data_IF_365612896631
#
_entry.id   IF_365612896631
#
_cell.length_a   1.000
_cell.length_b   1.000
_cell.length_c   1.000
_cell.angle_alpha   90.00
_cell.angle_beta   90.00
_cell.angle_gamma   90.00
#
_symmetry.space_group_name_H-M   'P 1'
#
loop_
_entity.id
_entity.type
_entity.pdbx_description
1 polymer ?
#
# COMPACT_ATOMS: atom_id res chain seq x y z
N UNK A 1 13.37 5.67 -26.69
CA UNK A 1 11.83 5.24 -25.45
C UNK A 1 11.05 4.88 -26.75
N UNK A 2 10.31 3.25 -25.68
CA UNK A 2 9.26 2.97 -26.67
C UNK A 2 8.13 3.57 -26.22
N UNK A 3 7.62 4.31 -26.90
CA UNK A 3 6.23 4.68 -26.80
C UNK A 3 5.07 4.25 -26.32
N UNK A 4 3.92 3.75 -25.49
CA UNK A 4 3.22 3.29 -24.39
C UNK A 4 2.02 3.38 -25.17
N UNK A 5 1.36 2.71 -25.32
CA UNK A 5 0.21 2.50 -26.14
C UNK A 5 -0.81 3.43 -25.40
N UNK A 6 -1.85 3.78 -26.41
CA UNK A 6 -3.12 4.58 -26.06
C UNK A 6 -4.36 3.92 -26.03
N UNK A 7 -4.74 3.93 -24.81
CA UNK A 7 -6.14 3.49 -25.01
C UNK A 7 -7.15 4.25 -25.73
N UNK A 8 -8.17 3.46 -26.50
CA UNK A 8 -8.91 4.00 -26.75
C UNK A 8 -10.60 2.91 -26.86
N UNK A 9 -11.59 3.49 -26.82
CA UNK A 9 -12.89 2.59 -26.70
C UNK A 9 -13.98 2.71 -27.97
N UNK A 10 -14.58 1.69 -28.29
CA UNK A 10 -15.59 1.40 -29.49
C UNK A 10 -16.81 0.95 -28.93
N UNK A 11 -17.83 1.83 -28.79
CA UNK A 11 -18.58 1.22 -27.53
C UNK A 11 -18.57 1.22 -26.53
N UNK A 12 -18.49 0.37 -25.45
CA UNK A 12 -18.34 -0.03 -24.36
C UNK A 12 -17.03 -0.72 -24.04
N UNK A 13 -16.49 -0.68 -25.09
CA UNK A 13 -15.34 -1.88 -24.65
C UNK A 13 -13.67 -1.21 -25.02
N UNK A 14 -12.86 -1.21 -24.30
CA UNK A 14 -11.99 -0.39 -24.39
C UNK A 14 -10.20 -1.75 -25.00
N UNK A 15 -9.54 -1.00 -25.47
CA UNK A 15 -8.40 -1.59 -26.68
C UNK A 15 -7.43 -0.30 -26.74
N UNK A 16 -6.47 -1.20 -27.15
CA UNK A 16 -5.03 0.11 -26.77
C UNK A 16 -4.80 0.45 -28.49
N UNK A 17 -3.79 1.68 -29.24
CA UNK A 17 -3.76 1.36 -30.44
C UNK A 17 -2.32 2.21 -30.12
N UNK A 18 -1.42 1.98 -31.16
CA UNK A 18 -0.02 2.99 -31.36
C UNK A 18 -0.29 4.50 -31.24
N UNK A 19 0.54 5.23 -31.44
CA UNK A 19 0.05 6.96 -31.64
C UNK A 19 -0.23 7.24 -33.29
N UNK A 20 0.45 5.80 -33.31
CA UNK A 20 -0.55 6.46 -35.60
C UNK A 20 -1.97 6.09 -35.73
N UNK A 21 -2.53 5.57 -34.63
CA UNK A 21 -4.26 4.78 -34.06
C UNK A 21 -3.89 3.65 -34.84
N UNK A 22 -3.40 2.72 -35.45
CA UNK A 22 -3.24 1.63 -35.55
C UNK A 22 -3.23 0.64 -34.00
N UNK A 23 -4.87 -0.34 -34.50
CA UNK A 23 -5.29 -1.00 -33.26
C UNK A 23 -4.23 -1.93 -32.72
N UNK A 24 -3.59 -2.01 -31.62
CA UNK A 24 -2.53 -3.13 -30.84
C UNK A 24 -3.30 -4.27 -30.01
N UNK A 25 -3.93 -3.94 -29.63
CA UNK A 25 -5.57 -4.48 -28.56
C UNK A 25 -6.40 -4.48 -28.75
N UNK A 26 -7.32 -5.60 -29.23
CA UNK A 26 -8.63 -4.82 -29.82
C UNK A 26 -9.67 -4.49 -28.10
N UNK A 27 -10.98 -3.74 -28.92
CA UNK A 27 -11.67 -4.17 -27.80
C UNK A 27 -12.07 -5.10 -26.85
N UNK A 28 -11.66 -5.15 -25.24
CA UNK A 28 -12.19 -6.49 -25.16
C UNK A 28 -12.46 -6.44 -23.78
N UNK A 29 -11.75 -4.84 -22.98
CA UNK A 29 -12.21 -4.38 -21.71
C UNK A 29 -12.93 -3.68 -21.39
N UNK A 30 -13.67 -4.20 -20.37
CA UNK A 30 -14.82 -3.47 -19.96
C UNK A 30 -14.18 -1.91 -18.95
N UNK A 31 -12.80 -2.21 -18.57
CA UNK A 31 -12.34 -0.84 -18.63
C UNK A 31 -10.65 -0.82 -18.45
N UNK A 32 -9.83 0.47 -18.81
CA UNK A 32 -8.89 0.05 -19.14
C UNK A 32 -7.75 1.74 -18.83
N UNK A 33 -6.80 1.38 -18.24
CA UNK A 33 -6.44 2.86 -17.28
C UNK A 33 -4.62 3.31 -18.56
N UNK A 34 -4.50 4.66 -17.93
CA UNK A 34 -3.00 4.75 -18.82
C UNK A 34 -2.26 3.78 -18.07
N UNK A 35 -0.94 3.83 -18.86
CA UNK A 35 0.52 3.09 -18.59
C UNK A 35 1.10 3.71 -17.19
N UNK A 36 1.30 3.54 -16.29
CA UNK A 36 2.07 3.52 -14.56
C UNK A 36 3.29 2.59 -15.19
N UNK A 37 4.66 3.43 -15.16
CA UNK A 37 5.67 3.05 -15.92
C UNK A 37 6.01 1.84 -17.09
N UNK A 38 5.61 1.00 -16.77
CA UNK A 38 4.71 -0.22 -17.87
C UNK A 38 4.08 -0.75 -17.97
N UNK A 39 3.29 -0.50 -17.29
CA UNK A 39 1.83 -1.44 -16.77
C UNK A 39 0.30 -0.69 -16.64
N UNK A 40 -0.59 -1.10 -17.48
CA UNK A 40 -1.98 -0.60 -17.46
C UNK A 40 -2.57 -1.39 -16.55
N UNK A 41 -3.73 -1.10 -15.88
CA UNK A 41 -4.68 -1.85 -14.94
C UNK A 41 -5.78 -2.05 -16.18
N UNK A 42 -6.11 -3.51 -16.63
CA UNK A 42 -7.01 -3.53 -17.83
C UNK A 42 -8.29 -4.76 -16.84
N UNK A 43 -9.32 -4.13 -17.12
CA UNK A 43 -10.57 -5.24 -16.32
C UNK A 43 -11.43 -6.09 -17.61
N UNK A 44 -11.99 -7.07 -17.39
CA UNK A 44 -12.99 -7.74 -17.96
C UNK A 44 -13.67 -8.64 -17.27
N UNK A 45 -15.28 -8.77 -17.05
CA UNK A 45 -16.17 -9.72 -16.58
C UNK A 45 -15.22 -9.50 -14.93
N UNK A 46 -15.74 -8.50 -14.17
CA UNK A 46 -15.69 -8.07 -13.00
C UNK A 46 -13.98 -8.29 -12.67
N UNK A 47 -13.10 -9.17 -13.15
CA UNK A 47 -11.55 -9.50 -12.58
C UNK A 47 -10.86 -8.40 -12.91
N UNK A 48 -9.73 -7.93 -12.79
CA UNK A 48 -8.65 -7.14 -12.63
C UNK A 48 -7.06 -7.82 -13.79
N UNK A 49 -6.58 -7.30 -14.38
CA UNK A 49 -5.38 -7.82 -15.18
C UNK A 49 -4.29 -6.43 -15.07
N UNK A 50 -3.12 -7.01 -15.43
CA UNK A 50 -2.24 -5.78 -16.33
C UNK A 50 -1.61 -6.10 -17.41
N UNK A 51 -2.06 -4.98 -18.45
CA UNK A 51 -1.25 -5.07 -19.93
C UNK A 51 0.30 -4.45 -19.76
N UNK A 52 1.00 -4.80 -20.42
CA UNK A 52 2.04 -4.23 -20.62
C UNK A 52 2.06 -2.90 -21.71
N UNK A 53 2.96 -2.23 -21.34
CA UNK A 53 3.16 -1.25 -22.82
C UNK A 53 3.38 -1.53 -24.62
N UNK A 54 4.44 -2.66 -24.13
CA UNK A 54 3.91 -3.95 -25.73
C UNK A 54 2.35 -3.99 -26.16
N UNK A 55 1.52 -3.81 -25.43
CA UNK A 55 0.23 -5.04 -25.53
C UNK A 55 0.12 -6.55 -25.23
N UNK A 56 0.83 -6.78 -24.91
CA UNK A 56 1.28 -8.28 -23.81
C UNK A 56 0.89 -7.96 -22.87
N UNK A 57 -0.33 -8.82 -22.53
CA UNK A 57 -1.65 -8.86 -21.23
C UNK A 57 0.12 -9.80 -20.51
N UNK A 58 0.89 -8.91 -19.07
CA UNK A 58 1.05 -9.34 -17.99
C UNK A 58 0.12 -10.59 -16.86
N UNK A 59 -0.45 -9.67 -16.55
CA UNK A 59 -1.31 -10.41 -15.80
C UNK A 59 -2.92 -10.87 -16.45
N UNK A 60 -3.79 -11.87 -16.80
CA UNK A 60 -4.52 -12.30 -17.09
C UNK A 60 -5.63 -11.54 -16.36
N UNK A 61 -7.12 -11.16 -16.99
CA UNK A 61 -7.98 -10.51 -16.19
C UNK A 61 -9.08 -11.69 -15.11
N UNK A 62 -7.87 -11.92 -14.02
CA UNK A 62 -8.64 -13.45 -13.49
C UNK A 62 -8.65 -12.99 -11.83
N UNK A 63 -8.23 -12.09 -11.24
CA UNK A 63 -8.30 -11.76 -10.08
C UNK A 63 -9.10 -10.51 -9.17
N UNK A 64 -10.42 -11.02 -8.28
CA UNK A 64 -11.40 -9.91 -8.18
C UNK A 64 -10.42 -8.75 -7.24
N UNK A 65 -9.86 -8.70 -6.95
CA UNK A 65 -8.69 -7.46 -6.24
C UNK A 65 -7.14 -7.52 -6.91
N UNK A 66 -6.74 -6.92 -7.77
CA UNK A 66 -5.44 -6.99 -7.81
C UNK A 66 -4.78 -5.30 -7.68
N UNK A 67 -3.84 -4.78 -7.07
CA UNK A 67 -3.73 -3.36 -6.73
C UNK A 67 -1.92 -2.92 -7.51
N UNK A 68 -2.15 -1.97 -7.34
CA UNK A 68 -0.17 -1.14 -8.23
C UNK A 68 0.69 -1.64 -7.73
N UNK A 69 1.65 -1.83 -8.27
CA UNK A 69 3.00 -2.16 -7.65
C UNK A 69 3.42 -1.34 -6.98
N UNK A 70 4.27 -1.84 -5.83
CA UNK A 70 5.09 -1.46 -4.56
C UNK A 70 6.07 -2.05 -4.40
N UNK A 71 7.28 -1.76 -4.71
CA UNK A 71 8.99 -2.59 -4.30
C UNK A 71 8.64 -3.39 -5.16
N UNK A 72 8.34 -3.16 -6.12
CA UNK A 72 8.28 -4.48 -7.43
C UNK A 72 6.92 -5.57 -7.48
N UNK A 73 6.22 -5.19 -6.52
CA UNK A 73 5.52 -5.88 -6.64
C UNK A 73 4.16 -5.79 -6.22
N UNK A 74 3.20 -6.16 -7.11
CA UNK A 74 1.65 -6.00 -6.57
C UNK A 74 1.13 -7.22 -5.79
N UNK A 75 0.17 -6.42 -4.85
CA UNK A 75 -0.76 -7.55 -4.16
C UNK A 75 -2.06 -7.64 -5.05
N UNK A 76 -2.53 -9.24 -4.94
CA UNK A 76 -3.79 -9.47 -5.45
C UNK A 76 -4.22 -10.01 -4.36
N UNK A 77 -5.87 -10.72 -4.71
CA UNK A 77 -6.47 -11.14 -4.02
C UNK A 77 -7.50 -12.39 -5.13
N UNK A 78 -7.37 -13.40 -3.94
CA UNK A 78 -7.89 -14.46 -4.85
C UNK A 78 -9.84 -14.97 -4.78
N UNK A 79 -10.63 -15.71 -5.18
CA UNK A 79 -11.66 -16.07 -4.63
C UNK A 79 -12.26 -16.52 -3.86
N UNK A 80 -11.22 -16.44 -2.44
CA UNK A 80 -11.71 -17.26 -0.90
C UNK A 80 -10.85 -15.98 -0.19
N UNK A 81 -10.52 -14.98 -0.97
CA UNK A 81 -10.26 -13.61 -0.07
C UNK A 81 -8.70 -13.76 0.22
N UNK A 82 -8.22 -15.19 0.32
CA UNK A 82 -6.92 -14.87 0.60
C UNK A 82 -6.00 -13.60 -0.59
N UNK A 83 -4.83 -13.18 0.10
CA UNK A 83 -3.96 -12.29 -0.50
C UNK A 83 -2.89 -12.68 -1.00
N UNK A 84 -1.63 -12.55 -2.10
CA UNK A 84 -0.58 -13.29 -2.51
C UNK A 84 -0.04 -11.71 -3.08
N UNK A 85 1.48 -12.20 -3.47
CA UNK A 85 2.12 -11.25 -4.10
C UNK A 85 2.53 -11.25 -5.66
N UNK A 86 2.52 -10.62 -6.77
CA UNK A 86 3.22 -10.60 -7.85
C UNK A 86 3.89 -10.05 -8.45
N UNK A 87 5.07 -10.65 -9.19
CA UNK A 87 5.88 -9.26 -10.11
C UNK A 87 5.38 -8.67 -11.33
N UNK A 88 6.18 -8.02 -12.06
CA UNK A 88 5.65 -7.15 -13.11
C UNK A 88 5.23 -8.32 -14.29
N UNK A 89 5.96 -9.18 -14.42
CA UNK A 89 5.97 -10.36 -15.88
C UNK A 89 4.77 -11.39 -15.37
N UNK A 90 3.91 -11.06 -13.93
CA UNK A 90 2.66 -11.87 -13.49
C UNK A 90 3.05 -13.06 -12.92
N UNK A 91 4.19 -13.14 -12.53
CA UNK A 91 4.72 -14.72 -11.78
C UNK A 91 4.29 -14.38 -10.42
N UNK A 92 3.59 -14.96 -9.73
CA UNK A 92 3.48 -15.08 -8.57
C UNK A 92 4.66 -15.46 -7.32
N UNK A 93 4.94 -14.25 -6.89
CA UNK A 93 6.51 -14.62 -5.76
C UNK A 93 5.70 -15.10 -4.77
N UNK A 94 4.73 -14.43 -3.79
CA UNK A 94 4.27 -14.79 -3.12
C UNK A 94 3.17 -15.73 -2.72
N UNK A 95 2.60 -16.90 -2.38
CA UNK A 95 1.99 -17.45 -2.86
C UNK A 95 0.54 -16.89 -1.63
N UNK A 96 -1.22 -16.70 -2.70
CA UNK A 96 -2.43 -16.40 -1.65
C UNK A 96 -2.62 -17.06 -0.21
N UNK A 97 -2.23 -16.88 0.68
CA UNK A 97 -2.22 -17.48 1.70
C UNK A 97 -2.08 -16.60 3.11
N UNK A 98 -2.55 -15.24 2.95
CA UNK A 98 -3.04 -14.40 4.29
C UNK A 98 -4.15 -13.86 4.24
N UNK A 99 -4.83 -14.07 5.04
CA UNK A 99 -6.07 -13.00 5.31
C UNK A 99 -5.95 -11.74 5.04
N UNK A 100 -5.27 -10.84 5.84
CA UNK A 100 -5.44 -9.74 5.62
C UNK A 100 -3.63 -9.16 5.01
N UNK A 101 -3.13 -8.41 4.29
CA UNK A 101 -1.85 -8.05 3.13
C UNK A 101 -2.33 -6.58 3.31
N UNK A 102 -1.33 -5.67 3.12
CA UNK A 102 -1.09 -4.22 2.95
C UNK A 102 0.07 -4.00 1.85
N UNK A 103 0.00 -2.99 0.93
CA UNK A 103 1.22 -2.85 -0.01
C UNK A 103 2.57 -2.97 0.28
N UNK A 104 3.70 -3.30 -0.11
CA UNK A 104 4.99 -2.70 0.31
C UNK A 104 5.53 -1.75 0.21
N UNK A 105 5.80 -1.26 1.26
CA UNK A 105 7.00 -0.09 1.36
C UNK A 105 8.15 -0.03 2.35
N UNK A 106 9.10 0.48 1.78
CA UNK A 106 10.48 0.72 2.11
C UNK A 106 11.06 -0.52 2.67
N UNK A 107 10.31 -2.29 1.51
CA UNK A 107 11.50 -3.42 1.33
C UNK A 107 9.75 -4.06 2.30
N UNK A 108 9.10 -3.92 2.77
CA UNK A 108 8.58 -4.52 3.99
C UNK A 108 7.00 -4.66 3.84
N UNK A 109 6.10 -5.83 4.40
CA UNK A 109 4.32 -5.73 3.68
C UNK A 109 4.16 -6.27 5.07
N UNK A 110 3.56 -5.04 6.05
CA UNK A 110 2.72 -5.77 6.88
C UNK A 110 1.45 -7.03 6.45
N UNK A 111 1.12 -8.30 7.32
CA UNK A 111 -0.02 -9.31 6.77
C UNK A 111 0.13 -9.88 7.68
N UNK A 112 -1.34 -10.22 7.56
CA UNK A 112 -2.13 -11.39 8.79
C UNK A 112 -2.47 -12.29 8.19
N UNK A 113 -2.46 -13.39 9.28
CA UNK A 113 -3.02 -14.73 8.65
C UNK A 113 -4.69 -15.05 9.03
N UNK A 114 -5.50 -14.33 9.92
CA UNK A 114 -6.40 -14.13 10.51
C UNK A 114 -7.23 -12.19 10.40
N UNK A 115 -8.51 -12.47 10.06
CA UNK A 115 -8.72 -11.22 9.84
C UNK A 115 -9.68 -10.54 11.15
N UNK A 116 -10.03 -11.39 12.10
CA UNK A 116 -10.37 -10.71 13.17
C UNK A 116 -9.80 -10.59 14.54
N UNK A 117 -9.01 -9.73 15.24
CA UNK A 117 -8.07 -9.75 16.15
C UNK A 117 -6.97 -10.55 15.36
N UNK A 118 -6.51 -10.83 14.27
CA UNK A 118 -5.20 -10.93 13.65
C UNK A 118 -4.31 -10.64 14.54
N UNK A 119 -3.14 -11.18 15.02
CA UNK A 119 -1.82 -10.18 14.87
C UNK A 119 -1.03 -9.99 13.40
N UNK A 120 -0.32 -8.90 13.62
CA UNK A 120 0.37 -8.74 11.93
C UNK A 120 1.92 -8.92 12.08
N UNK A 121 2.28 -9.23 11.24
CA UNK A 121 3.80 -9.08 10.77
C UNK A 121 4.25 -8.37 9.70
N UNK A 122 5.84 -8.66 9.61
CA UNK A 122 6.04 -8.27 8.27
C UNK A 122 6.62 -9.00 7.35
N UNK A 123 6.47 -9.10 6.34
CA UNK A 123 7.25 -9.76 5.22
C UNK A 123 8.03 -8.47 4.21
N UNK A 124 9.30 -9.53 3.85
CA UNK A 124 10.35 -8.84 3.02
C UNK A 124 9.61 -9.12 1.51
N UNK A 125 9.77 -8.80 0.03
CA UNK A 125 9.58 -9.14 -1.23
C UNK A 125 10.10 -10.15 -1.47
N UNK A 126 10.61 -11.85 -0.67
CA UNK A 126 11.03 -12.66 -1.05
C UNK A 126 9.36 -13.42 -0.02
N UNK A 127 8.98 -13.20 0.53
CA UNK A 127 7.72 -13.30 1.17
C UNK A 127 8.21 -13.97 3.01
N UNK A 128 9.63 -13.93 3.01
CA UNK A 128 10.34 -14.28 4.21
C UNK A 128 9.79 -12.85 5.32
N UNK A 129 9.21 -13.77 6.60
CA UNK A 129 8.93 -12.86 7.96
C UNK A 129 10.33 -12.47 8.22
N UNK A 130 10.43 -10.95 8.43
CA UNK A 130 11.59 -10.10 9.01
C UNK A 130 10.48 -9.70 10.53
N UNK A 131 9.25 -9.54 11.07
CA UNK A 131 9.20 -9.36 12.18
C UNK A 131 8.11 -10.32 12.06
N UNK A 132 8.03 -10.99 13.26
CA UNK A 132 6.97 -12.01 12.99
C UNK A 132 5.49 -11.22 13.86
N UNK A 133 4.61 -12.09 13.59
CA UNK A 133 3.15 -11.99 14.01
C UNK A 133 3.01 -11.55 15.45
N UNK A 134 3.79 -10.00 16.02
CA UNK A 134 3.71 -9.54 17.46
C UNK A 134 2.60 -8.57 17.71
N UNK A 135 2.31 -8.02 16.82
CA UNK A 135 1.31 -6.29 16.37
C UNK A 135 -0.37 -6.98 16.11
N UNK A 136 -1.32 -6.11 17.32
CA UNK A 136 -2.20 -6.01 17.12
C UNK A 136 -3.24 -5.42 15.82
N UNK A 137 -2.32 -4.16 15.22
CA UNK A 137 -2.47 -3.37 14.02
C UNK A 137 -1.23 -3.08 13.38
N UNK A 138 -0.92 -2.93 12.72
CA UNK A 138 0.56 -2.71 11.82
C UNK A 138 0.31 -1.90 10.48
N UNK A 139 1.45 -0.07 10.78
CA UNK A 139 0.96 0.56 9.28
C UNK A 139 2.32 0.21 8.78
N UNK A 140 1.64 0.82 7.17
CA UNK A 140 3.44 0.44 6.56
C UNK A 140 4.63 1.37 6.64
N UNK A 141 6.08 1.03 6.43
CA UNK A 141 7.08 2.04 6.97
C UNK A 141 6.60 2.83 5.98
N UNK A 142 7.53 3.98 6.60
CA UNK A 142 7.56 5.25 5.92
C UNK A 142 9.12 6.15 7.02
N UNK A 143 9.58 6.51 6.45
CA UNK A 143 10.97 7.23 6.61
C UNK A 143 11.57 6.17 7.79
N UNK A 144 11.68 4.92 7.59
CA UNK A 144 12.24 3.84 8.02
C UNK A 144 11.91 3.63 9.85
N UNK A 145 9.87 4.12 9.68
CA UNK A 145 9.49 3.89 10.59
C UNK A 145 8.37 3.27 10.48
N UNK A 146 7.88 2.09 11.12
CA UNK A 146 6.27 1.86 11.33
C UNK A 146 5.23 2.09 12.56
N UNK A 147 4.32 2.74 12.58
CA UNK A 147 3.08 3.01 13.52
C UNK A 147 2.88 1.52 13.18
N UNK A 148 2.77 0.86 14.97
CA UNK A 148 2.24 -0.17 15.31
C UNK A 148 1.41 -0.54 16.79
N UNK A 149 0.70 -1.44 17.15
CA UNK A 149 -0.35 -1.30 18.16
C UNK A 149 0.31 -2.87 18.90
N UNK A 150 0.47 -2.66 20.26
CA UNK A 150 0.35 -3.77 20.74
C UNK A 150 -0.02 -3.16 22.45
N UNK A 151 -1.27 -4.10 22.70
CA UNK A 151 -2.28 -3.76 23.68
C UNK A 151 -2.75 -2.69 23.46
N UNK A 152 -2.85 -1.22 24.48
CA UNK A 152 -3.84 -0.43 24.16
C UNK A 152 -3.05 0.98 23.82
N UNK A 153 -1.95 0.80 23.64
CA UNK A 153 -0.90 1.92 22.95
C UNK A 153 -0.30 1.33 21.51
N UNK A 154 -0.37 2.85 20.95
CA UNK A 154 0.76 2.63 19.75
C UNK A 154 1.88 3.37 20.00
N UNK A 155 2.84 2.43 18.63
CA UNK A 155 4.27 2.85 19.13
C UNK A 155 5.30 2.66 17.54
N UNK A 156 6.55 3.20 17.82
CA UNK A 156 7.09 3.42 16.34
C UNK A 156 8.46 2.33 16.60
N UNK A 157 8.11 1.58 15.86
CA UNK A 157 9.53 0.36 15.28
C UNK A 157 9.92 0.51 14.15
N UNK A 158 11.49 0.18 14.09
CA UNK A 158 12.47 0.18 12.82
C UNK A 158 12.01 -1.46 11.93
N UNK A 159 12.93 -1.23 10.91
CA UNK A 159 12.80 -2.24 10.12
C UNK A 159 13.15 -3.63 10.43
N UNK A 160 13.68 -3.88 11.46
CA UNK A 160 14.19 -5.02 12.10
C UNK A 160 13.47 -5.35 13.22
N UNK A 161 11.71 -4.43 13.52
CA UNK A 161 11.33 -4.73 14.54
C UNK A 161 11.07 -3.88 16.22
N UNK A 162 12.39 -3.78 16.52
CA UNK A 162 13.14 -2.99 17.28
C UNK A 162 12.58 -1.60 17.46
N UNK A 163 11.42 -1.74 18.87
CA UNK A 163 11.03 -0.17 19.59
C UNK A 163 11.90 0.70 18.92
N UNK A 164 11.36 1.91 18.38
CA UNK A 164 12.50 3.15 18.67
C UNK A 164 11.29 4.34 19.52
N UNK A 165 10.39 4.02 19.44
CA UNK A 165 9.53 4.75 20.23
C UNK A 165 8.76 4.25 20.90
N UNK A 166 8.49 4.49 22.40
CA UNK A 166 7.69 3.61 23.35
C UNK A 166 6.36 3.28 23.00
N UNK A 167 5.79 2.22 23.30
CA UNK A 167 4.19 1.96 23.21
C UNK A 167 3.82 2.80 24.12
N UNK A 168 3.02 3.99 23.83
CA UNK A 168 2.47 4.83 24.87
C UNK A 168 1.39 6.12 24.43
N UNK A 169 0.63 5.92 22.76
CA UNK A 169 0.36 7.03 22.25
C UNK A 169 -1.16 6.08 22.27
N UNK A 170 -2.05 6.60 22.40
CA UNK A 170 -3.26 6.13 22.15
C UNK A 170 -4.03 6.07 20.75
N UNK A 171 -3.08 6.87 20.01
CA UNK A 171 -3.06 6.78 18.16
C UNK A 171 -1.33 7.09 17.42
N UNK A 172 -1.83 6.42 16.98
CA UNK A 172 -0.07 7.40 15.85
C UNK A 172 -0.53 6.69 14.29
N UNK A 173 0.08 8.50 14.16
CA UNK A 173 0.66 8.20 12.24
C UNK A 173 1.32 8.02 11.71
N UNK A 174 1.50 7.69 10.23
CA UNK A 174 3.17 7.45 9.58
C UNK A 174 3.65 8.61 10.03
N UNK A 175 5.08 8.51 9.81
CA UNK A 175 6.14 10.01 9.44
C UNK A 175 6.07 10.93 8.15
N UNK A 176 6.24 11.99 7.81
CA UNK A 176 6.12 12.43 7.09
C UNK A 176 6.91 13.82 7.57
N UNK A 177 7.88 14.16 6.46
CA UNK A 177 9.35 14.87 7.04
C UNK A 177 9.64 15.14 7.86
N UNK A 178 10.07 13.69 8.74
CA UNK A 178 10.93 13.63 10.08
C UNK A 178 9.36 13.73 11.37
N UNK A 179 8.36 14.09 10.87
CA UNK A 179 7.40 14.23 11.61
C UNK A 179 6.46 12.73 12.20
N UNK A 180 5.91 12.91 12.88
CA UNK A 180 4.68 12.28 13.40
C UNK A 180 3.46 12.86 14.68
N UNK A 181 2.06 12.76 13.95
CA UNK A 181 0.90 13.42 15.00
C UNK A 181 0.54 11.46 15.30
N UNK A 182 0.46 12.23 16.38
CA UNK A 182 0.21 10.97 17.67
C UNK A 182 -0.86 12.00 18.78
N UNK A 183 -1.61 10.43 19.11
CA UNK A 183 -2.78 11.25 19.95
C UNK A 183 -1.89 10.47 21.26
N UNK A 184 -2.27 11.50 22.30
CA UNK A 184 -2.59 11.41 24.00
C UNK A 184 -3.41 11.71 24.47
N UNK A 185 -4.66 11.19 25.36
CA UNK A 185 -5.54 12.06 26.13
C UNK A 185 -6.77 12.39 25.50
N UNK A 186 -6.70 11.80 24.07
CA UNK A 186 -7.67 12.49 23.09
C UNK A 186 -7.28 13.87 22.65
N UNK A 187 -5.91 14.29 22.78
CA UNK A 187 -5.21 15.26 22.16
C UNK A 187 -4.20 14.81 20.70
N UNK A 188 -3.74 15.40 20.26
CA UNK A 188 -3.11 15.60 19.03
C UNK A 188 -1.96 16.43 19.40
N UNK A 189 -0.73 15.82 19.38
CA UNK A 189 0.43 16.34 19.15
C UNK A 189 1.40 15.75 18.23
N UNK A 190 2.69 16.36 18.36
CA UNK A 190 4.00 15.79 17.23
C UNK A 190 4.81 15.65 17.78
N UNK A 191 6.03 14.25 16.77
CA UNK A 191 6.95 13.86 17.76
C UNK A 191 7.65 14.31 16.74
N UNK A 192 9.31 13.83 17.25
CA UNK A 192 10.04 13.71 15.82
C UNK A 192 10.53 12.25 15.78
N UNK A 193 11.51 11.80 14.93
CA UNK A 193 12.33 10.39 15.08
C UNK A 193 12.61 9.59 15.74
N UNK A 194 13.31 10.42 17.27
CA UNK A 194 13.52 10.00 18.53
C UNK A 194 12.51 10.00 19.06
N UNK A 195 11.32 10.44 19.06
CA UNK A 195 10.45 10.24 20.07
C UNK A 195 10.07 11.54 20.85
N UNK A 196 10.78 12.84 20.66
CA UNK A 196 10.81 13.88 21.62
C UNK A 196 9.73 14.74 20.96
N UNK A 197 8.75 15.49 22.03
CA UNK A 197 7.58 16.10 21.55
C UNK A 197 7.86 17.59 21.08
N UNK A 198 7.65 17.31 20.00
CA UNK A 198 7.74 18.86 19.30
C UNK A 198 6.69 19.58 19.19
N UNK A 199 5.38 19.21 18.61
CA UNK A 199 4.58 20.06 19.50
C UNK A 199 3.16 19.16 20.73
N UNK A 200 3.20 19.67 21.35
CA UNK A 200 2.28 19.66 22.88
C UNK A 200 0.79 18.95 22.29
N UNK A 201 0.13 18.32 23.23
CA UNK A 201 -0.95 17.46 23.36
C UNK A 201 -2.13 18.43 23.45
N UNK A 202 -2.24 19.31 23.03
CA UNK A 202 -3.55 20.46 22.51
C UNK A 202 -4.31 20.43 21.77
N UNK A 203 -4.31 19.51 20.44
CA UNK A 203 -5.08 19.65 19.20
C UNK A 203 -6.35 19.21 18.98
N UNK A 204 -7.39 18.95 18.95
CA UNK A 204 -8.27 17.93 18.74
C UNK A 204 -8.35 17.39 17.40
N UNK A 205 -7.82 17.72 16.51
CA UNK A 205 -7.31 17.36 15.22
C UNK A 205 -5.65 18.10 14.77
N UNK A 206 -5.18 17.14 13.55
CA UNK A 206 -3.88 17.36 13.22
C UNK A 206 -3.93 16.43 11.83
N UNK A 207 -3.24 17.54 11.07
CA UNK A 207 -2.86 16.81 9.81
C UNK A 207 -1.35 15.77 9.49
N UNK A 208 -1.27 15.74 8.56
CA UNK A 208 0.41 15.16 8.39
C UNK A 208 0.90 16.39 8.54
N UNK A 209 2.11 16.47 8.47
CA UNK A 209 3.34 17.53 7.65
C UNK A 209 3.37 17.60 6.21
N UNK A 210 3.28 18.44 5.57
CA UNK A 210 3.26 18.66 4.03
C UNK A 210 4.02 20.13 3.72
N UNK A 211 5.24 19.99 2.74
CA UNK A 211 5.47 20.76 2.63
C UNK A 211 5.88 22.07 3.64
N UNK A 212 6.69 21.38 4.83
CA UNK A 212 7.30 21.96 6.03
C UNK A 212 5.66 22.86 6.94
N UNK A 213 4.16 22.61 6.39
CA UNK A 213 3.55 22.75 7.50
C UNK A 213 2.56 22.11 7.61
N UNK A 214 1.46 22.06 8.50
CA UNK A 214 0.69 20.98 9.36
C UNK A 214 -0.65 21.82 9.91
N UNK A 215 -1.94 21.23 9.01
CA UNK A 215 -3.12 22.00 9.89
C UNK A 215 -3.38 21.49 11.11
N UNK A 216 -3.95 22.07 11.94
CA UNK A 216 -4.16 22.22 13.00
C UNK A 216 -5.43 22.66 13.49
N UNK A 217 -6.46 22.12 14.34
CA UNK A 217 -7.36 22.36 14.88
C UNK A 217 -7.68 22.39 16.67
N UNK A 218 -7.92 23.54 17.20
CA UNK A 218 -7.72 23.16 18.38
C UNK A 218 -9.11 23.91 19.20
N UNK A 219 -9.58 23.54 19.96
CA UNK A 219 -11.41 23.77 20.47
C UNK A 219 -12.30 23.67 19.39
N UNK A 220 -12.16 22.46 18.50
CA UNK A 220 -13.45 21.87 17.81
C UNK A 220 -14.74 21.42 19.15
#
# INVERSE_FOLDING_TARGET
MQESLIPFRIGKLWGFSDLLKKMIVPPVYTNAFDFEEDAAFIFKDHRKGFLHSSGKELVPCKYPALFPFRDSLARFQIDNGNYGYLDPSGEEIIAPTFKEAEDFSEGLAPVSKEIIFGPWGYINTNGKFIIDYEFEKASHFKEGFAAVKRGKYWGYIDNKGKTKIPFEFDLACDFSEGMARVQKDKKWGFVDTFGNLILPFIYDWAGDFRGGIAAVDKNA
#
